data_IF_629134701321
#
_entry.id   IF_629134701321
#
_cell.length_a   1.000
_cell.length_b   1.000
_cell.length_c   1.000
_cell.angle_alpha   90.00
_cell.angle_beta   90.00
_cell.angle_gamma   90.00
#
_symmetry.space_group_name_H-M   'P 1'
#
loop_
_entity.id
_entity.type
_entity.pdbx_description
1 polymer ?
#
# COMPACT_ATOMS: atom_id res chain seq x y z
N UNK A 1 -23.26 8.15 -10.79
CA UNK A 1 -22.72 8.27 -8.97
C UNK A 1 -22.99 9.74 -9.56
N UNK A 2 -24.34 10.07 -9.12
CA UNK A 2 -24.69 11.52 -9.03
C UNK A 2 -24.40 12.72 -8.48
N UNK A 3 -23.76 12.25 -7.29
CA UNK A 3 -23.05 12.70 -6.38
C UNK A 3 -21.78 12.32 -5.58
N UNK A 4 -20.91 13.24 -5.37
CA UNK A 4 -19.84 13.20 -4.67
C UNK A 4 -19.73 11.87 -3.60
N UNK A 5 -21.10 12.16 -3.00
CA UNK A 5 -21.11 10.65 -1.75
C UNK A 5 -21.33 9.71 -2.31
N UNK A 6 -22.54 9.31 -3.27
CA UNK A 6 -22.25 8.24 -3.65
C UNK A 6 -21.43 7.73 -4.50
N UNK A 7 -20.14 8.16 -4.98
CA UNK A 7 -19.27 7.97 -5.41
C UNK A 7 -18.38 7.69 -4.59
N UNK A 8 -18.47 8.17 -3.36
CA UNK A 8 -17.51 7.56 -2.12
C UNK A 8 -18.30 6.21 -1.52
N UNK A 9 -19.10 5.90 -0.96
CA UNK A 9 -19.91 4.56 -0.88
C UNK A 9 -19.42 3.84 -2.18
N UNK A 10 -19.68 3.77 -2.93
CA UNK A 10 -18.96 3.18 -3.80
C UNK A 10 -17.69 2.45 -4.15
N UNK A 11 -16.58 3.29 -3.71
CA UNK A 11 -15.26 2.79 -3.13
C UNK A 11 -14.95 2.40 -1.64
N UNK A 12 -16.30 2.73 -0.73
CA UNK A 12 -16.02 2.00 0.49
C UNK A 12 -17.30 0.95 0.56
N UNK A 13 -17.75 0.02 -0.86
CA UNK A 13 -18.77 -1.26 -0.90
C UNK A 13 -17.87 -2.06 -0.06
N UNK A 14 -16.38 -3.18 -0.47
CA UNK A 14 -15.49 -4.03 -0.09
C UNK A 14 -15.41 -4.07 1.85
N UNK A 15 -15.67 -2.58 1.94
CA UNK A 15 -15.89 -2.37 3.71
C UNK A 15 -17.00 -2.45 4.29
N UNK A 16 -17.97 -2.73 3.69
CA UNK A 16 -19.33 -2.69 3.93
C UNK A 16 -19.62 -1.46 4.90
N UNK A 17 -19.01 -0.29 4.80
CA UNK A 17 -19.94 1.17 5.70
C UNK A 17 -20.07 2.54 4.57
N UNK A 18 -20.85 3.23 4.58
CA UNK A 18 -21.37 4.32 3.46
C UNK A 18 -20.03 5.20 4.01
N UNK A 19 -20.32 6.44 3.60
CA UNK A 19 -19.31 7.85 3.57
C UNK A 19 -19.60 7.94 4.49
N UNK A 20 -20.94 8.39 4.74
CA UNK A 20 -21.68 8.93 5.97
C UNK A 20 -21.47 8.59 7.01
N UNK A 21 -21.18 6.94 7.13
CA UNK A 21 -21.24 6.63 8.49
C UNK A 21 -19.47 6.33 8.66
N UNK A 22 -18.62 6.49 7.78
CA UNK A 22 -17.38 7.02 7.94
C UNK A 22 -16.90 7.91 8.64
N UNK A 23 -17.70 8.68 7.64
CA UNK A 23 -17.32 10.93 8.17
C UNK A 23 -17.67 10.95 9.56
N UNK A 24 -18.29 10.16 9.98
CA UNK A 24 -19.89 10.37 11.06
C UNK A 24 -18.13 10.13 12.58
N UNK A 25 -17.25 9.31 11.90
CA UNK A 25 -16.87 8.42 13.00
C UNK A 25 -15.43 9.36 13.51
N UNK A 26 -15.43 9.54 14.73
CA UNK A 26 -14.31 9.80 15.69
C UNK A 26 -13.23 9.77 15.15
N UNK A 27 -12.81 8.20 14.54
CA UNK A 27 -11.43 7.47 13.60
C UNK A 27 -12.18 7.05 12.48
N UNK A 28 -11.84 8.16 11.60
CA UNK A 28 -12.39 7.56 10.15
C UNK A 28 -11.78 6.77 9.56
N UNK A 29 -10.93 6.57 9.69
CA UNK A 29 -9.56 5.53 9.06
C UNK A 29 -10.11 4.30 8.97
N UNK A 30 -9.88 2.96 8.33
CA UNK A 30 -10.27 1.58 7.89
C UNK A 30 -8.56 1.29 8.12
N UNK A 31 -8.21 1.22 9.24
CA UNK A 31 -7.08 -0.21 8.96
C UNK A 31 -7.42 -1.44 8.85
N UNK A 32 -6.40 -2.45 8.14
CA UNK A 32 -6.63 -3.83 8.59
C UNK A 32 -6.09 -3.99 9.95
N UNK A 33 -6.08 -4.86 10.53
CA UNK A 33 -5.49 -5.33 11.69
C UNK A 33 -3.56 -5.69 11.47
N UNK A 34 -3.03 -4.97 12.30
CA UNK A 34 -1.85 -4.48 12.41
C UNK A 34 -0.73 -5.86 12.33
N UNK A 35 -0.35 -6.36 11.38
CA UNK A 35 0.64 -7.76 11.33
C UNK A 35 1.96 -7.38 11.45
N UNK A 36 2.80 -8.54 11.74
CA UNK A 36 4.23 -8.16 12.17
C UNK A 36 4.58 -8.84 10.79
N UNK A 37 5.78 -9.05 10.72
CA UNK A 37 6.53 -9.87 9.46
C UNK A 37 5.65 -10.07 7.77
N UNK A 38 4.79 -9.80 7.80
CA UNK A 38 4.40 -9.42 6.37
C UNK A 38 4.60 -10.09 5.24
N UNK A 39 6.14 -9.76 4.98
CA UNK A 39 7.33 -10.06 4.00
C UNK A 39 7.08 -11.70 4.32
N UNK A 40 6.91 -12.65 5.59
CA UNK A 40 7.26 -13.60 5.38
C UNK A 40 6.11 -14.40 4.46
N UNK A 41 5.11 -14.22 4.48
CA UNK A 41 3.94 -14.47 3.43
C UNK A 41 3.89 -13.96 2.35
N UNK A 42 3.86 -12.31 2.20
CA UNK A 42 4.23 -11.61 0.91
C UNK A 42 5.47 -11.70 0.15
N UNK A 43 6.55 -11.60 0.71
CA UNK A 43 7.82 -11.12 -0.03
C UNK A 43 7.76 -9.38 0.53
N UNK A 44 8.67 -9.24 0.29
CA UNK A 44 9.26 -7.22 0.10
C UNK A 44 8.22 -7.60 -1.43
N UNK A 45 7.84 -5.95 -1.62
CA UNK A 45 7.47 -5.40 -2.86
C UNK A 45 8.66 -4.75 -3.86
N UNK A 46 9.35 -5.70 -3.70
CA UNK A 46 10.91 -5.60 -4.83
C UNK A 46 10.20 -6.79 -5.88
N UNK A 47 11.18 -6.60 -6.70
CA UNK A 47 11.23 -6.58 -8.01
C UNK A 47 11.28 -8.82 -8.39
N UNK A 48 12.32 -9.13 -6.98
CA UNK A 48 12.54 -10.45 -5.75
C UNK A 48 11.61 -10.62 -5.40
N UNK A 49 11.09 -10.29 -4.89
CA UNK A 49 10.14 -10.61 -3.84
C UNK A 49 11.09 -11.04 -2.19
N UNK A 50 12.36 -10.17 -2.07
CA UNK A 50 13.51 -10.22 -1.36
C UNK A 50 14.23 -8.50 -0.92
N UNK A 51 15.14 -8.34 -0.01
CA UNK A 51 15.48 -7.40 0.07
C UNK A 51 16.88 -7.22 -1.07
N UNK A 52 16.65 -6.36 -1.84
CA UNK A 52 17.50 -6.35 -3.05
C UNK A 52 18.88 -5.65 -2.22
N UNK A 53 19.57 -6.21 -1.73
CA UNK A 53 21.23 -5.61 -1.74
C UNK A 53 22.00 -4.99 -2.92
N UNK A 54 21.30 -5.80 -4.35
CA UNK A 54 21.91 -4.96 -4.86
C UNK A 54 20.73 -4.64 -6.19
N UNK A 55 20.42 -3.20 -6.02
CA UNK A 55 19.12 -2.70 -6.99
C UNK A 55 18.49 -3.03 -8.17
N UNK A 56 18.05 -3.67 -8.25
CA UNK A 56 17.57 -4.30 -9.89
C UNK A 56 16.63 -2.96 -10.37
N UNK A 57 16.03 -2.11 -9.75
CA UNK A 57 15.36 -1.27 -10.27
C UNK A 57 16.77 -0.11 -10.61
N UNK A 58 18.11 0.59 -9.74
CA UNK A 58 18.42 0.88 -10.25
C UNK A 58 19.42 0.12 -11.59
N UNK A 59 19.82 -1.21 -12.06
CA UNK A 59 20.18 -1.78 -12.70
C UNK A 59 19.60 -1.17 -14.18
N UNK A 60 18.30 -1.82 -14.27
CA UNK A 60 17.43 -1.34 -15.32
C UNK A 60 17.49 -0.13 -15.82
N UNK A 61 17.69 0.77 -14.90
CA UNK A 61 17.48 1.96 -14.93
C UNK A 61 18.96 2.73 -15.82
N UNK A 62 20.04 1.98 -15.68
CA UNK A 62 21.46 2.25 -16.00
C UNK A 62 22.31 2.62 -14.76
N UNK A 63 21.88 2.79 -13.70
CA UNK A 63 22.55 3.29 -12.58
C UNK A 63 23.11 2.06 -11.88
N UNK A 64 24.82 2.10 -11.24
CA UNK A 64 25.49 1.45 -10.41
C UNK A 64 24.34 0.50 -9.21
N UNK A 65 24.13 -0.76 -8.93
CA UNK A 65 23.23 -1.49 -8.66
C UNK A 65 23.67 -1.47 -6.99
N UNK A 66 24.68 -1.18 -6.62
CA UNK A 66 25.73 -1.28 -5.67
C UNK A 66 25.87 -0.09 -4.66
N UNK A 67 25.47 0.21 -3.05
CA UNK A 67 25.76 1.61 -2.59
C UNK A 67 27.38 1.72 -2.98
N UNK A 68 28.15 2.92 -3.20
CA UNK A 68 29.51 3.30 -2.66
C UNK A 68 29.91 4.08 -1.99
N UNK A 69 31.17 3.65 -0.91
CA UNK A 69 31.68 4.26 -0.27
C UNK A 69 32.77 5.23 -0.33
N UNK A 70 32.98 6.41 -0.13
CA UNK A 70 34.10 6.89 0.01
C UNK A 70 35.14 7.22 1.32
#
# INVERSE_FOLDING_TARGET
ADTLEEWFDKLLEPSAVTFEELSSREVNWLFPTPGERRYEKNGFATFSGKVELASSVLEKLGYEPLPEYE
#
